data_IF_820211656967
#
_entry.id   IF_820211656967
#
_cell.length_a   1.000
_cell.length_b   1.000
_cell.length_c   1.000
_cell.angle_alpha   90.00
_cell.angle_beta   90.00
_cell.angle_gamma   90.00
#
_symmetry.space_group_name_H-M   'P 1'
#
loop_
_entity.id
_entity.type
_entity.pdbx_description
1 polymer ?
#
# COMPACT_ATOMS: atom_id res chain seq x y z
N UNK A 1 -0.31 13.56 -44.84
CA UNK A 1 0.81 14.49 -45.02
C UNK A 1 1.71 13.70 -43.71
N UNK A 2 2.54 13.13 -44.42
CA UNK A 2 4.13 12.28 -43.65
C UNK A 2 4.96 13.65 -43.47
N UNK A 3 5.54 13.35 -41.93
CA UNK A 3 7.03 13.70 -41.78
C UNK A 3 8.02 12.70 -41.21
N UNK A 4 8.82 12.10 -41.52
CA UNK A 4 9.94 11.71 -40.15
C UNK A 4 10.98 12.52 -39.99
N UNK A 5 11.52 12.51 -39.23
CA UNK A 5 12.67 13.20 -37.79
C UNK A 5 13.42 11.90 -37.61
N UNK A 6 14.96 12.50 -38.23
CA UNK A 6 15.79 11.50 -37.98
C UNK A 6 16.94 10.98 -36.79
N UNK A 7 16.67 10.44 -36.77
CA UNK A 7 17.91 9.49 -36.00
C UNK A 7 19.41 10.32 -35.96
N UNK A 8 20.21 10.77 -34.87
CA UNK A 8 21.69 10.59 -35.07
C UNK A 8 22.33 10.27 -33.36
N UNK A 9 23.20 8.88 -33.92
CA UNK A 9 23.60 8.34 -33.14
C UNK A 9 24.93 9.24 -32.86
N UNK A 10 25.69 9.00 -31.76
CA UNK A 10 26.97 9.63 -31.38
C UNK A 10 27.62 8.42 -30.29
N UNK A 11 28.38 7.90 -30.91
CA UNK A 11 29.35 6.91 -30.26
C UNK A 11 30.54 7.48 -30.21
N UNK A 12 30.98 7.29 -28.35
CA UNK A 12 32.70 7.71 -28.47
C UNK A 12 33.07 6.49 -27.25
N UNK A 13 34.00 6.06 -27.96
CA UNK A 13 34.61 5.39 -27.92
C UNK A 13 36.31 6.02 -27.07
N UNK A 14 36.18 5.75 -25.81
CA UNK A 14 37.61 6.14 -25.47
C UNK A 14 38.23 4.92 -24.21
N UNK A 15 39.62 4.49 -24.78
CA UNK A 15 40.32 3.26 -24.22
C UNK A 15 41.28 4.49 -23.54
N UNK A 16 41.89 3.38 -22.81
CA UNK A 16 43.26 3.72 -21.85
C UNK A 16 42.92 3.64 -19.98
N UNK A 17 44.22 3.18 -19.78
CA UNK A 17 45.22 2.72 -19.77
C UNK A 17 45.81 1.61 -18.48
N UNK A 18 46.31 0.61 -18.87
CA UNK A 18 47.13 0.20 -18.16
C UNK A 18 48.09 1.10 -17.00
N UNK A 19 48.36 0.49 -15.95
CA UNK A 19 49.71 0.61 -15.05
C UNK A 19 49.68 -0.22 -13.72
N UNK A 20 50.66 -1.11 -13.92
CA UNK A 20 50.94 -2.10 -12.86
C UNK A 20 51.46 -2.12 -11.82
N UNK A 21 51.89 -2.88 -10.89
CA UNK A 21 52.44 -3.74 -9.96
C UNK A 21 52.98 -2.22 -8.43
N UNK A 22 52.65 -3.33 -7.53
CA UNK A 22 53.57 -3.16 -6.07
C UNK A 22 53.14 -3.96 -5.13
N UNK A 23 53.43 -5.07 -4.68
CA UNK A 23 53.36 -5.77 -3.85
C UNK A 23 53.89 -5.51 -2.53
N UNK A 24 52.89 -5.34 -1.35
CA UNK A 24 54.11 -5.61 -0.27
C UNK A 24 53.72 -6.29 0.89
N UNK A 25 54.11 -7.02 1.26
CA UNK A 25 53.89 -8.02 2.53
C UNK A 25 53.47 -8.14 3.64
N UNK A 26 52.43 -8.85 3.70
CA UNK A 26 51.75 -8.99 5.19
C UNK A 26 52.33 -9.07 6.53
N UNK A 27 52.10 -8.13 7.26
CA UNK A 27 52.22 -8.68 8.46
C UNK A 27 51.70 -9.00 9.43
N UNK A 28 51.83 -10.24 10.31
CA UNK A 28 51.42 -11.15 11.04
C UNK A 28 49.88 -10.80 11.86
N UNK A 29 49.67 -12.08 11.41
CA UNK A 29 47.85 -11.99 12.36
C UNK A 29 47.68 -11.82 13.53
N UNK A 30 47.02 -10.85 14.31
CA UNK A 30 46.42 -10.46 15.45
C UNK A 30 45.09 -10.83 15.62
N UNK A 31 45.06 -12.00 16.22
CA UNK A 31 42.80 -12.60 17.12
C UNK A 31 42.84 -11.39 16.99
N UNK A 32 41.95 -11.17 15.95
CA UNK A 32 40.56 -9.98 16.74
C UNK A 32 39.30 -10.68 16.44
N UNK A 33 38.87 -10.57 17.71
CA UNK A 33 37.35 -11.55 17.98
C UNK A 33 36.53 -11.47 17.15
N UNK A 34 36.13 -12.17 16.74
CA UNK A 34 34.42 -12.18 15.65
C UNK A 34 33.91 -10.60 16.35
N UNK A 35 33.39 -10.06 15.63
CA UNK A 35 32.05 -9.22 15.89
C UNK A 35 30.93 -9.95 15.68
N UNK A 36 30.13 -9.94 17.21
CA UNK A 36 29.13 -10.63 17.70
C UNK A 36 27.89 -9.55 16.01
N UNK A 37 27.66 -11.28 15.60
CA UNK A 37 26.29 -10.44 14.48
C UNK A 37 25.61 -10.23 15.15
N UNK A 38 25.04 -8.74 14.40
CA UNK A 38 23.81 -8.24 14.56
C UNK A 38 23.01 -8.90 13.87
N UNK A 39 22.00 -9.72 15.07
CA UNK A 39 20.73 -10.24 14.29
C UNK A 39 20.08 -8.92 13.91
N UNK A 40 20.17 -8.84 13.06
CA UNK A 40 18.77 -7.96 11.80
C UNK A 40 17.50 -8.24 12.61
N UNK A 41 16.84 -7.77 13.58
CA UNK A 41 15.48 -8.07 14.37
C UNK A 41 15.06 -8.00 13.03
N UNK A 42 13.98 -9.46 12.70
CA UNK A 42 13.09 -9.15 11.80
C UNK A 42 12.03 -8.14 12.43
N UNK A 43 11.27 -7.11 11.39
CA UNK A 43 10.13 -6.66 11.27
C UNK A 43 9.57 -7.35 12.25
N UNK A 44 9.03 -6.61 13.71
CA UNK A 44 8.33 -7.35 14.58
C UNK A 44 6.75 -7.29 13.94
N UNK A 45 6.44 -8.51 13.42
CA UNK A 45 4.86 -8.47 13.39
C UNK A 45 4.01 -7.45 13.67
N UNK A 46 3.77 -6.40 13.01
CA UNK A 46 2.99 -4.91 13.40
C UNK A 46 2.13 -5.34 14.20
N UNK A 47 2.48 -4.72 15.92
CA UNK A 47 1.52 -4.59 16.83
C UNK A 47 0.35 -4.17 16.15
N UNK A 48 -0.75 -4.83 16.08
CA UNK A 48 -2.18 -5.16 15.06
C UNK A 48 -2.77 -4.02 14.72
N UNK A 49 -3.48 -3.48 13.81
CA UNK A 49 -3.91 -2.04 13.39
C UNK A 49 -4.97 -2.22 14.48
N UNK A 50 -5.25 -1.29 14.57
CA UNK A 50 -6.25 -0.80 15.92
C UNK A 50 -7.79 -1.29 15.32
N UNK A 51 -8.19 -1.23 13.65
CA UNK A 51 -9.20 -1.65 13.07
C UNK A 51 -9.14 -3.27 12.79
N UNK A 52 -10.07 -3.97 13.56
CA UNK A 52 -10.22 -4.93 13.46
C UNK A 52 -10.64 -5.91 12.19
N UNK A 53 -10.25 -7.02 11.63
CA UNK A 53 -10.45 -7.52 10.59
C UNK A 53 -11.70 -8.00 11.09
N UNK A 54 -13.28 -7.73 10.83
CA UNK A 54 -14.00 -8.64 10.74
C UNK A 54 -14.56 -9.54 9.73
N UNK A 55 -14.75 -10.53 10.12
CA UNK A 55 -15.35 -11.86 9.06
C UNK A 55 -16.39 -12.21 9.23
N UNK A 56 -17.43 -11.86 9.72
CA UNK A 56 -19.08 -12.19 10.26
C UNK A 56 -19.76 -11.50 8.82
N UNK A 57 -21.17 -11.32 9.17
CA UNK A 57 -21.85 -11.07 7.90
C UNK A 57 -21.84 -9.44 7.60
N UNK A 58 -21.98 -9.33 6.33
CA UNK A 58 -22.00 -7.59 6.23
C UNK A 58 -23.31 -7.28 6.51
N UNK A 59 -23.33 -5.54 7.10
CA UNK A 59 -24.79 -5.06 7.71
C UNK A 59 -25.52 -4.59 5.92
N UNK A 60 -26.79 -4.86 6.22
CA UNK A 60 -27.55 -4.72 5.36
C UNK A 60 -27.18 -3.36 4.11
N UNK A 61 -26.62 -2.65 4.38
CA UNK A 61 -25.95 -1.37 3.93
C UNK A 61 -25.16 -1.20 3.03
N UNK A 62 -24.48 -2.26 3.58
CA UNK A 62 -22.78 -2.69 2.71
C UNK A 62 -22.90 -3.93 2.23
N UNK A 63 -24.26 -4.64 1.88
CA UNK A 63 -24.57 -6.34 1.08
C UNK A 63 -25.40 -5.69 0.27
N UNK A 64 -25.80 -4.88 -0.20
CA UNK A 64 -26.33 -4.64 -1.48
C UNK A 64 -25.98 -4.66 -2.60
N UNK A 65 -25.98 -5.53 -3.47
CA UNK A 65 -25.56 -5.90 -4.87
C UNK A 65 -24.57 -7.10 -4.55
N UNK A 66 -24.47 -7.61 -2.99
CA UNK A 66 -23.56 -9.21 -3.15
C UNK A 66 -24.46 -9.84 -3.84
N UNK A 67 -24.15 -11.15 -4.33
CA UNK A 67 -24.88 -12.42 -4.88
C UNK A 67 -23.93 -13.33 -4.13
N UNK A 68 -25.08 -14.30 -3.10
CA UNK A 68 -24.42 -15.19 -2.02
C UNK A 68 -23.54 -14.90 -0.81
N UNK A 69 -22.88 -15.01 -0.49
CA UNK A 69 -22.34 -15.33 0.89
C UNK A 69 -21.33 -13.68 0.88
N UNK A 70 -22.29 -13.06 2.22
CA UNK A 70 -21.40 -11.93 2.26
C UNK A 70 -20.48 -11.90 3.52
N UNK A 71 -20.29 -13.06 4.04
CA UNK A 71 -19.04 -13.36 5.30
C UNK A 71 -17.73 -13.05 4.15
N UNK A 72 -17.41 -12.21 4.42
CA UNK A 72 -15.93 -11.47 3.67
C UNK A 72 -15.08 -11.06 4.59
N UNK A 73 -13.79 -10.86 4.44
CA UNK A 73 -13.24 -9.94 5.56
C UNK A 73 -13.25 -8.60 5.18
N UNK A 74 -13.87 -7.91 6.34
CA UNK A 74 -13.99 -6.10 6.44
C UNK A 74 -13.31 -5.75 7.21
N UNK A 75 -13.24 -3.96 6.67
CA UNK A 75 -13.41 -3.17 7.86
C UNK A 75 -14.14 -2.15 8.23
N UNK A 76 -14.20 -1.77 9.56
CA UNK A 76 -15.40 -0.60 9.64
C UNK A 76 -14.47 0.53 9.75
N UNK A 77 -15.02 1.57 9.08
CA UNK A 77 -14.63 3.15 9.39
C UNK A 77 -15.05 3.28 11.17
N UNK A 78 -14.21 4.23 11.64
CA UNK A 78 -14.11 4.36 13.35
C UNK A 78 -16.01 5.00 13.73
N UNK A 79 -16.01 5.54 12.70
CA UNK A 79 -17.35 6.17 12.55
C UNK A 79 -18.44 5.11 12.14
N UNK A 80 -17.96 4.29 11.39
CA UNK A 80 -19.31 3.15 11.03
C UNK A 80 -19.69 3.58 9.52
N UNK A 81 -19.10 4.80 8.68
CA UNK A 81 -19.51 5.66 7.92
C UNK A 81 -19.17 5.03 6.39
N UNK A 82 -18.20 4.22 6.48
CA UNK A 82 -17.84 3.33 5.69
C UNK A 82 -17.55 2.19 5.77
N UNK A 83 -17.31 1.13 5.05
CA UNK A 83 -16.57 -0.35 4.91
C UNK A 83 -15.77 -0.45 3.93
N UNK A 84 -14.62 -1.08 4.10
CA UNK A 84 -13.60 -1.40 3.24
C UNK A 84 -13.46 -3.21 2.85
N UNK A 85 -14.68 -3.57 2.07
CA UNK A 85 -14.34 -5.39 2.10
C UNK A 85 -13.36 -5.71 1.10
N UNK A 86 -12.63 -6.53 1.41
CA UNK A 86 -11.06 -6.97 1.77
C UNK A 86 -11.46 -8.43 0.98
N UNK A 87 -11.17 -7.91 -1.30
CA UNK A 87 -10.98 -9.35 -1.73
C UNK A 87 -9.90 -10.24 -1.89
N UNK A 88 -8.92 -10.01 -1.00
CA UNK A 88 -7.95 -11.09 -0.71
C UNK A 88 -7.58 -10.10 0.31
N UNK A 89 -7.17 -11.37 1.77
CA UNK A 89 -6.82 -11.13 2.79
C UNK A 89 -5.54 -12.05 3.27
N UNK A 90 -4.70 -12.03 4.01
CA UNK A 90 -4.39 -10.30 4.17
C UNK A 90 -3.75 -9.86 2.42
N UNK A 91 -4.02 -7.88 3.21
CA UNK A 91 -3.41 -7.33 1.92
C UNK A 91 -1.65 -7.32 1.89
N UNK A 92 -1.21 -7.15 0.87
CA UNK A 92 0.68 -7.30 0.66
C UNK A 92 0.95 -6.53 -0.33
N UNK A 93 1.97 -5.89 0.01
CA UNK A 93 3.02 -5.10 -0.75
C UNK A 93 3.29 -5.39 -1.57
N UNK A 94 3.55 -5.90 -2.54
CA UNK A 94 4.16 -6.35 -4.29
C UNK A 94 3.73 -8.03 -4.23
N UNK A 95 2.63 -7.98 -5.23
CA UNK A 95 2.44 -9.79 -5.27
C UNK A 95 2.88 -9.90 -6.69
N UNK A 96 3.39 -10.94 -6.94
CA UNK A 96 3.86 -11.52 -7.75
C UNK A 96 3.14 -12.19 -9.06
N UNK A 97 2.15 -12.94 -7.92
CA UNK A 97 0.74 -13.68 -8.38
C UNK A 97 -0.03 -13.76 -7.11
N UNK A 98 -1.16 -14.14 -7.46
CA UNK A 98 -2.19 -13.90 -6.66
C UNK A 98 -3.28 -12.78 -6.54
N UNK A 99 -4.29 -13.06 -5.67
CA UNK A 99 -5.26 -12.29 -5.69
C UNK A 99 -5.05 -10.45 -5.04
N UNK A 100 -5.19 -9.65 -6.12
CA UNK A 100 -4.68 -8.49 -5.86
C UNK A 100 -5.33 -7.66 -4.64
N UNK A 101 -4.78 -6.22 -3.86
CA UNK A 101 -5.45 -5.95 -2.98
C UNK A 101 -6.19 -4.76 -3.32
N UNK A 102 -7.34 -5.97 -4.15
CA UNK A 102 -8.74 -5.16 -4.34
C UNK A 102 -9.66 -5.12 -2.82
N UNK A 103 -10.07 -3.78 -2.67
CA UNK A 103 -10.93 -3.43 -1.87
C UNK A 103 -12.37 -2.93 -2.61
N UNK A 104 -13.45 -3.20 -1.85
CA UNK A 104 -15.14 -2.53 -2.16
C UNK A 104 -14.88 -1.89 -1.19
N UNK A 105 -14.96 -0.42 -1.54
CA UNK A 105 -15.50 0.93 -1.00
C UNK A 105 -17.18 0.82 -0.71
N UNK A 106 -17.66 0.40 0.95
CA UNK A 106 -19.28 0.91 0.36
C UNK A 106 -19.45 1.71 1.62
N UNK A 107 -19.97 3.27 1.17
CA UNK A 107 -20.27 3.96 2.03
C UNK A 107 -21.85 4.25 2.73
N UNK A 108 -21.67 4.00 3.92
CA UNK A 108 -23.07 4.33 4.72
C UNK A 108 -24.21 5.02 3.80
N UNK A 109 -25.48 4.74 3.52
CA UNK A 109 -26.60 6.08 2.70
C UNK A 109 -26.17 6.96 3.43
N UNK A 110 -26.30 8.30 2.86
CA UNK A 110 -26.62 9.48 3.61
C UNK A 110 -28.51 9.80 4.04
N UNK A 111 -28.13 10.16 5.30
CA UNK A 111 -29.70 10.38 5.91
C UNK A 111 -30.29 12.01 5.37
N UNK A 112 -29.35 12.63 4.48
CA UNK A 112 -29.87 13.77 4.30
C UNK A 112 -28.78 13.76 2.70
N UNK A 113 -29.79 14.58 1.92
CA UNK A 113 -29.27 14.72 0.50
C UNK A 113 -28.21 15.51 0.06
N UNK A 114 -27.06 14.93 -0.19
CA UNK A 114 -25.51 15.22 -0.41
C UNK A 114 -25.06 16.68 -0.64
N UNK A 115 -24.72 17.38 -0.46
CA UNK A 115 -24.42 18.95 -0.73
C UNK A 115 -23.70 18.41 -2.58
N UNK A 116 -24.56 19.02 -3.73
CA UNK A 116 -24.52 18.61 -5.05
C UNK A 116 -22.97 19.51 -5.62
N UNK A 117 -22.41 20.21 -4.33
CA UNK A 117 -21.03 21.04 -5.07
C UNK A 117 -20.12 19.79 -4.46
N UNK A 118 -20.50 19.17 -3.58
CA UNK A 118 -18.99 18.57 -2.86
C UNK A 118 -18.23 17.31 -3.72
N UNK A 119 -17.57 17.18 -3.81
CA UNK A 119 -16.57 15.75 -4.93
C UNK A 119 -17.50 14.31 -4.29
N UNK A 120 -17.88 13.79 -5.41
CA UNK A 120 -18.14 12.45 -5.21
C UNK A 120 -17.14 10.91 -5.33
N UNK A 121 -16.00 11.72 -5.31
CA UNK A 121 -14.19 11.27 -5.13
C UNK A 121 -14.13 10.33 -4.13
N UNK A 122 -13.78 9.44 -3.62
CA UNK A 122 -13.22 8.95 -2.44
C UNK A 122 -11.57 9.39 -2.29
N UNK A 123 -11.14 10.23 -1.54
CA UNK A 123 -9.53 10.14 -1.55
C UNK A 123 -9.71 9.81 -0.45
N UNK A 124 -8.02 9.07 -0.55
CA UNK A 124 -7.61 8.14 0.63
C UNK A 124 -6.50 8.68 1.02
N UNK A 125 -6.51 9.08 2.08
CA UNK A 125 -5.22 9.68 2.56
C UNK A 125 -4.64 8.69 3.66
N UNK A 126 -3.61 7.60 3.19
CA UNK A 126 -3.02 6.91 3.80
C UNK A 126 -1.70 6.91 4.71
N UNK A 127 -1.09 6.95 6.13
CA UNK A 127 -0.26 7.42 6.66
C UNK A 127 0.60 6.16 7.13
N UNK A 128 1.65 5.87 7.05
CA UNK A 128 2.08 4.47 6.99
C UNK A 128 2.51 4.97 9.38
N UNK A 129 2.35 4.03 9.95
CA UNK A 129 2.20 4.01 11.58
C UNK A 129 4.24 4.61 11.71
N UNK A 130 4.38 4.71 12.62
CA UNK A 130 6.21 5.25 12.75
C UNK A 130 6.97 5.36 11.69
N UNK A 131 6.44 6.00 10.61
CA UNK A 131 7.52 6.31 9.54
C UNK A 131 7.26 7.97 8.71
N UNK A 132 5.72 8.01 8.84
CA UNK A 132 5.09 9.60 8.20
C UNK A 132 5.33 9.47 6.99
N UNK A 133 5.54 8.30 6.52
CA UNK A 133 5.38 7.74 4.80
C UNK A 133 3.67 8.60 4.52
N UNK A 134 3.56 9.39 3.81
CA UNK A 134 2.08 9.46 3.22
C UNK A 134 1.73 9.27 2.07
N UNK A 135 0.82 8.70 1.25
CA UNK A 135 0.45 8.37 -0.17
C UNK A 135 -1.22 8.74 0.17
N UNK A 136 -1.22 9.18 -1.43
CA UNK A 136 -2.63 9.48 -1.61
C UNK A 136 -3.66 8.66 -2.58
N UNK A 137 -4.42 8.13 -2.82
CA UNK A 137 -5.25 7.19 -3.68
C UNK A 137 -6.63 7.84 -3.66
N UNK A 138 -6.94 7.69 -5.17
CA UNK A 138 -8.51 8.37 -5.50
C UNK A 138 -9.54 6.93 -6.01
N UNK A 139 -10.51 7.28 -5.99
CA UNK A 139 -11.59 6.33 -6.44
C UNK A 139 -12.42 7.27 -6.96
N UNK A 140 -12.35 6.98 -8.16
CA UNK A 140 -13.41 8.36 -9.08
C UNK A 140 -14.47 7.76 -8.99
N UNK A 141 -15.89 8.77 -8.58
CA UNK A 141 -17.21 8.47 -8.90
C UNK A 141 -17.27 8.03 -7.53
N UNK A 142 -16.60 7.89 -6.36
CA UNK A 142 -16.99 8.06 -4.90
C UNK A 142 -16.43 6.17 -4.45
N UNK A 143 -17.11 6.24 -3.12
CA UNK A 143 -17.04 4.70 -2.74
C UNK A 143 -17.60 3.90 -3.61
N UNK A 144 -16.54 2.74 -4.21
CA UNK A 144 -16.42 1.59 -5.46
C UNK A 144 -15.07 0.57 -5.12
N UNK A 145 -15.22 -0.29 -5.77
CA UNK A 145 -14.24 -0.79 -6.08
C UNK A 145 -12.89 -0.38 -6.58
N UNK A 146 -11.60 -0.70 -5.73
CA UNK A 146 -10.63 -0.08 -6.40
C UNK A 146 -9.26 -0.99 -6.04
N UNK A 147 -8.14 -1.16 -6.95
CA UNK A 147 -6.45 -1.83 -6.29
C UNK A 147 -6.06 -0.47 -5.31
N UNK A 148 -5.59 -0.93 -3.94
CA UNK A 148 -5.09 -0.15 -3.41
C UNK A 148 -3.96 -0.89 -2.91
N UNK A 149 -2.71 -0.60 -3.78
CA UNK A 149 -0.74 -0.62 -3.48
C UNK A 149 -0.68 0.37 -2.51
N UNK A 150 -0.27 0.21 -1.23
CA UNK A 150 0.88 0.72 -0.50
C UNK A 150 2.21 -0.07 -0.34
N UNK A 151 3.23 1.24 -0.31
CA UNK A 151 3.79 1.04 -0.82
C UNK A 151 5.36 0.25 0.45
N UNK A 152 4.67 0.38 1.37
CA UNK A 152 5.79 -0.60 2.25
C UNK A 152 4.11 -1.35 3.33
N UNK A 153 5.31 -2.51 3.72
CA UNK A 153 4.35 -3.60 4.93
C UNK A 153 4.26 -2.48 6.22
N UNK A 154 2.99 -2.75 7.08
CA UNK A 154 3.07 -2.00 8.58
C UNK A 154 1.46 -1.47 8.30
N UNK A 155 1.20 -1.45 9.41
CA UNK A 155 0.18 -0.30 9.89
C UNK A 155 -0.22 1.20 9.07
N UNK A 156 -1.08 0.63 8.07
CA UNK A 156 -1.50 2.43 7.83
C UNK A 156 -2.93 2.90 8.01
N UNK A 157 -2.83 4.41 8.65
CA UNK A 157 -3.93 4.62 9.09
C UNK A 157 -4.66 5.60 7.81
N UNK A 158 -5.67 5.30 7.70
CA UNK A 158 -6.34 5.77 6.24
C UNK A 158 -7.53 6.73 7.03
N UNK A 159 -6.99 7.88 6.15
CA UNK A 159 -8.50 9.23 6.46
C UNK A 159 -8.77 8.99 4.83
N UNK A 160 -10.60 8.83 4.86
CA UNK A 160 -11.23 8.75 3.78
C UNK A 160 -12.24 9.89 3.46
N UNK A 161 -12.08 10.46 2.47
CA UNK A 161 -13.24 11.54 2.25
C UNK A 161 -14.11 11.28 1.20
N UNK A 162 -15.28 11.64 1.18
CA UNK A 162 -15.83 11.55 0.13
C UNK A 162 -17.56 12.22 0.36
N UNK A 163 -18.33 13.29 -0.89
CA UNK A 163 -19.18 13.50 -0.91
C UNK A 163 -19.80 14.48 0.73
N UNK A 164 -18.51 15.13 1.15
CA UNK A 164 -18.51 16.53 2.40
C UNK A 164 -18.64 15.08 3.55
N UNK A 165 -18.03 14.01 3.74
CA UNK A 165 -17.81 13.08 4.25
C UNK A 165 -16.75 12.76 4.56
N UNK A 166 -16.02 12.44 6.04
CA UNK A 166 -14.96 12.01 6.40
C UNK A 166 -14.92 10.65 7.46
N UNK A 167 -14.58 9.54 7.26
CA UNK A 167 -14.21 8.95 8.19
C UNK A 167 -12.69 7.87 8.25
N UNK A 168 -12.29 7.72 9.42
CA UNK A 168 -10.79 6.68 9.26
C UNK A 168 -11.09 5.40 9.97
N UNK A 169 -9.51 4.24 9.26
CA UNK A 169 -10.04 3.09 9.55
C UNK A 169 -8.16 2.55 9.72
N UNK A 170 -7.98 1.94 10.00
CA UNK A 170 -6.23 1.26 10.23
C UNK A 170 -6.38 0.10 8.83
N UNK A 171 -5.76 -0.41 7.91
CA UNK A 171 -5.53 -1.28 7.05
C UNK A 171 -3.99 -1.95 7.28
N UNK A 172 -3.99 -3.01 7.71
CA UNK A 172 -2.45 -3.86 7.81
C UNK A 172 -2.21 -4.14 6.53
N UNK A 173 -1.29 -4.04 6.17
CA UNK A 173 -0.33 -4.73 4.89
C UNK A 173 0.91 -5.49 5.29
N UNK A 174 1.04 -6.94 5.06
CA UNK A 174 2.15 -7.80 5.42
C UNK A 174 3.27 -7.69 4.02
N UNK A 175 4.54 -7.87 4.39
CA UNK A 175 5.35 -8.04 3.14
C UNK A 175 4.96 -9.17 2.52
N UNK A 176 5.45 -8.72 1.24
CA UNK A 176 5.32 -9.89 -0.24
C UNK A 176 5.46 -10.73 0.02
N UNK A 177 5.44 -12.00 0.00
CA UNK A 177 6.40 -13.48 -0.28
C UNK A 177 6.90 -13.41 -1.67
#
# INVERSE_FOLDING_TARGET
MSRPGRISLVSVLLLGGCASAGSPTPPPAASGAAPAGSSAAAPAASAGCHSPVATGRLPDWADAGFSGDTRMPHVFGDRGEIVAILFGHPLTVSRSEGPTNKILWVGRPASASPDPAASTTLVITATLDGSGTRVTREVAGGPGPSIVDLPAAGCWHLRLAWSGRVDTMDLGYAAGT
#
